data_IF_628772472675
#
_entry.id   IF_628772472675
#
_cell.length_a   1.000
_cell.length_b   1.000
_cell.length_c   1.000
_cell.angle_alpha   90.00
_cell.angle_beta   90.00
_cell.angle_gamma   90.00
#
_symmetry.space_group_name_H-M   'P 1'
#
loop_
_entity.id
_entity.type
_entity.pdbx_description
1 polymer ?
#
# COMPACT_ATOMS: atom_id res chain seq x y z
N UNK A 1 -2.57 -8.14 5.08
CA UNK A 1 -0.87 -7.74 4.69
C UNK A 1 -0.48 -8.54 3.84
N UNK A 2 0.62 -7.44 2.99
CA UNK A 2 1.36 -8.05 1.92
C UNK A 2 2.28 -7.17 1.96
N UNK A 3 3.55 -7.61 1.82
CA UNK A 3 5.25 -6.90 1.50
C UNK A 3 5.97 -8.11 0.70
N UNK A 4 7.02 -7.61 0.19
CA UNK A 4 7.67 -8.10 -1.05
C UNK A 4 8.98 -7.92 -0.31
N UNK A 5 9.86 -8.94 -0.72
CA UNK A 5 10.94 -9.15 0.03
C UNK A 5 12.01 -10.49 -1.01
N UNK A 6 12.91 -9.59 -1.69
CA UNK A 6 14.03 -10.24 -3.02
C UNK A 6 12.79 -11.03 -3.92
N UNK A 7 12.11 -11.09 -4.49
CA UNK A 7 11.62 -11.98 -5.12
C UNK A 7 10.54 -12.89 -4.19
N UNK A 8 10.12 -12.84 -3.47
CA UNK A 8 9.09 -13.45 -2.46
C UNK A 8 7.95 -12.41 -1.78
N UNK A 9 6.98 -13.16 -1.82
CA UNK A 9 5.77 -12.09 -1.33
C UNK A 9 5.14 -12.93 -0.06
N UNK A 10 4.63 -11.88 1.36
CA UNK A 10 4.24 -12.50 2.40
C UNK A 10 3.20 -11.61 2.67
N UNK A 11 2.15 -12.38 2.41
CA UNK A 11 0.59 -12.55 2.69
C UNK A 11 -0.25 -12.88 3.91
N UNK A 12 -0.70 -11.95 4.69
CA UNK A 12 -1.24 -12.40 5.17
C UNK A 12 -2.58 -12.16 5.25
N UNK A 13 -3.69 -13.06 5.74
CA UNK A 13 -4.72 -12.74 5.79
C UNK A 13 -5.91 -13.96 6.09
N UNK A 14 -7.26 -14.11 6.08
CA UNK A 14 -7.79 -14.94 6.51
C UNK A 14 -8.17 -16.12 4.94
N UNK A 15 -7.57 -17.51 5.51
CA UNK A 15 -8.11 -18.58 4.74
C UNK A 15 -9.51 -19.36 5.16
N UNK A 16 -10.03 -20.44 4.23
CA UNK A 16 -10.67 -21.23 4.65
C UNK A 16 -10.84 -21.90 6.26
N UNK A 17 -9.63 -22.13 6.44
CA UNK A 17 -9.26 -23.08 7.50
C UNK A 17 -8.82 -22.29 8.78
N UNK A 18 -8.84 -20.48 8.59
CA UNK A 18 -8.69 -19.46 9.44
C UNK A 18 -7.53 -18.61 8.98
N UNK A 19 -7.03 -17.62 10.04
CA UNK A 19 -5.52 -16.89 9.88
C UNK A 19 -4.53 -17.17 9.49
N UNK A 20 -3.89 -16.51 8.22
CA UNK A 20 -2.56 -17.77 7.58
C UNK A 20 -2.10 -16.62 7.50
N UNK A 21 -0.60 -16.76 7.20
CA UNK A 21 0.57 -16.12 7.06
C UNK A 21 1.61 -17.51 5.53
N UNK A 22 1.62 -16.71 4.33
CA UNK A 22 1.69 -16.99 3.55
C UNK A 22 3.12 -16.74 3.11
N UNK A 23 3.99 -17.46 2.98
CA UNK A 23 4.90 -17.30 1.87
C UNK A 23 4.98 -17.36 0.30
N UNK A 24 4.96 -16.77 -0.50
CA UNK A 24 4.40 -17.37 -1.88
C UNK A 24 5.83 -16.79 -2.82
N UNK A 25 6.35 -17.82 -3.77
CA UNK A 25 7.40 -17.51 -4.57
C UNK A 25 7.06 -16.88 -6.20
N UNK A 26 8.00 -16.74 -6.55
CA UNK A 26 7.85 -16.07 -7.92
C UNK A 26 7.09 -16.77 -9.00
N UNK A 27 7.77 -18.32 -8.61
CA UNK A 27 6.98 -19.86 -9.64
C UNK A 27 5.86 -20.07 -9.10
N UNK A 28 5.05 -19.45 -7.92
CA UNK A 28 3.75 -19.64 -7.62
C UNK A 28 3.99 -20.67 -6.15
N UNK A 29 5.13 -21.40 -5.60
CA UNK A 29 4.69 -22.13 -4.75
C UNK A 29 4.37 -21.63 -3.50
N UNK A 30 3.47 -21.62 -2.52
CA UNK A 30 3.01 -21.28 -1.45
C UNK A 30 3.64 -21.88 -0.43
N UNK A 31 3.81 -21.79 0.85
CA UNK A 31 3.76 -22.05 2.55
C UNK A 31 3.20 -21.35 3.16
N UNK A 32 2.64 -22.13 4.39
CA UNK A 32 2.18 -21.05 5.36
C UNK A 32 3.05 -20.96 6.36
N UNK A 33 3.29 -20.34 7.18
CA UNK A 33 4.35 -19.50 7.99
C UNK A 33 3.41 -19.79 9.70
N UNK A 34 4.23 -20.24 10.21
CA UNK A 34 4.03 -20.45 11.83
C UNK A 34 3.87 -18.86 12.15
N UNK A 35 2.35 -18.23 12.94
CA UNK A 35 1.70 -17.65 13.36
C UNK A 35 2.26 -17.40 15.32
N UNK A 36 2.82 -16.08 15.63
CA UNK A 36 2.49 -16.02 17.23
C UNK A 36 1.23 -16.75 17.90
N UNK A 37 1.07 -17.37 18.89
CA UNK A 37 0.28 -18.38 18.95
C UNK A 37 -0.89 -17.68 19.98
N UNK A 38 -1.00 -16.64 20.02
CA UNK A 38 -2.44 -15.70 20.27
C UNK A 38 -3.07 -14.98 19.31
N UNK A 39 -2.32 -14.86 18.19
CA UNK A 39 -2.83 -13.94 17.31
C UNK A 39 -4.47 -14.06 16.98
N UNK A 40 -5.24 -13.47 16.66
CA UNK A 40 -6.44 -13.36 16.19
C UNK A 40 -6.34 -12.53 14.59
N UNK A 41 -5.53 -11.79 14.50
CA UNK A 41 -5.79 -10.27 13.32
C UNK A 41 -4.41 -10.09 12.68
N UNK A 42 -4.08 -10.08 11.57
CA UNK A 42 -2.83 -9.79 11.34
C UNK A 42 -3.00 -7.82 10.62
N UNK A 43 -2.66 -7.32 11.02
CA UNK A 43 -2.71 -5.74 10.68
C UNK A 43 -1.66 -5.76 9.56
N UNK A 44 -0.64 -5.42 9.23
CA UNK A 44 0.49 -5.19 8.25
C UNK A 44 1.91 -5.69 8.45
N UNK A 45 2.66 -5.52 7.30
CA UNK A 45 3.80 -6.13 6.99
C UNK A 45 4.70 -5.14 6.54
N UNK A 46 6.04 -4.91 7.17
CA UNK A 46 7.46 -4.57 6.37
C UNK A 46 8.45 -5.30 5.95
N UNK A 47 9.26 -5.07 5.58
CA UNK A 47 10.19 -5.69 5.17
C UNK A 47 11.71 -5.34 6.51
N UNK A 48 12.54 -5.99 7.14
CA UNK A 48 13.17 -5.85 7.76
C UNK A 48 14.36 -5.03 7.16
N UNK A 49 14.83 -5.24 6.36
CA UNK A 49 16.11 -4.74 5.54
C UNK A 49 17.19 -5.52 5.52
N UNK A 50 17.15 -7.25 5.58
CA UNK A 50 18.08 -8.39 5.85
C UNK A 50 17.32 -9.22 5.07
N UNK A 51 16.14 -9.31 4.56
CA UNK A 51 15.69 -10.60 3.82
C UNK A 51 14.48 -11.09 4.42
N UNK A 52 14.19 -10.51 5.73
CA UNK A 52 12.86 -11.08 6.30
C UNK A 52 12.08 -9.62 6.78
N UNK A 53 11.04 -10.01 7.71
CA UNK A 53 9.91 -8.87 7.60
C UNK A 53 9.55 -9.08 8.95
N UNK A 54 9.08 -7.54 8.99
CA UNK A 54 8.04 -7.64 11.04
C UNK A 54 6.66 -7.67 10.45
N UNK A 55 5.70 -8.51 11.18
CA UNK A 55 4.47 -8.73 11.36
C UNK A 55 4.09 -7.95 12.22
N UNK A 56 3.22 -6.77 12.11
CA UNK A 56 2.04 -6.34 13.03
C UNK A 56 0.76 -7.03 13.54
N UNK A 57 0.40 -7.80 14.37
CA UNK A 57 -0.17 -8.78 14.51
C UNK A 57 -0.87 -8.66 16.29
N UNK A 58 -1.97 -9.39 16.57
CA UNK A 58 -2.69 -9.31 17.69
C UNK A 58 -4.04 -9.84 17.90
N UNK A 59 -4.40 -9.38 18.99
CA UNK A 59 -5.81 -9.31 19.37
C UNK A 59 -6.97 -8.33 18.38
N UNK A 60 -7.86 -8.71 17.48
CA UNK A 60 -9.04 -8.55 16.99
C UNK A 60 -10.03 -6.49 17.97
N UNK A 61 -9.96 -5.62 18.00
CA UNK A 61 -10.50 -4.68 18.89
C UNK A 61 -12.11 -5.29 18.82
N UNK A 62 -12.44 -5.61 20.32
CA UNK A 62 -14.21 -5.89 20.12
C UNK A 62 -15.13 -5.17 19.45
N UNK A 63 -15.16 -5.27 18.37
CA UNK A 63 -16.82 -4.41 17.95
C UNK A 63 -17.75 -4.98 16.67
N UNK A 64 -18.14 -4.24 16.15
CA UNK A 64 -18.93 -4.92 14.74
C UNK A 64 -18.95 -3.70 13.63
N UNK A 65 -19.34 -3.99 12.77
CA UNK A 65 -19.39 -3.41 11.29
C UNK A 65 -20.82 -3.10 11.30
N UNK A 66 -21.25 -1.20 11.43
CA UNK A 66 -22.21 -0.72 11.24
C UNK A 66 -23.01 -1.20 9.98
N UNK A 67 -24.14 -0.50 9.35
CA UNK A 67 -25.27 -0.56 8.62
C UNK A 67 -24.26 -0.16 7.17
N UNK A 68 -23.56 0.76 7.52
CA UNK A 68 -22.57 1.20 6.27
C UNK A 68 -20.86 0.76 6.15
N UNK A 69 -20.88 0.38 6.75
CA UNK A 69 -19.15 -0.99 6.93
C UNK A 69 -18.44 0.06 7.60
N UNK A 70 -19.06 1.01 8.53
CA UNK A 70 -17.67 1.55 9.75
C UNK A 70 -17.60 0.20 10.78
N UNK A 71 -16.56 0.23 11.56
CA UNK A 71 -16.45 -0.88 12.35
C UNK A 71 -16.25 0.19 13.59
N UNK A 72 -17.54 -0.25 14.59
CA UNK A 72 -17.65 0.12 15.69
C UNK A 72 -17.26 -0.94 16.95
N UNK A 73 -16.55 0.03 17.90
CA UNK A 73 -15.78 -0.63 19.02
C UNK A 73 -17.09 -1.17 19.80
N UNK A 74 -17.14 -2.12 20.57
CA UNK A 74 -18.12 -2.74 21.93
C UNK A 74 -17.72 -1.93 23.16
N UNK A 75 -16.37 -1.69 23.28
CA UNK A 75 -16.20 -1.37 24.69
C UNK A 75 -14.77 0.09 24.26
N UNK A 76 -14.70 0.82 25.42
CA UNK A 76 -13.86 2.10 25.44
C UNK A 76 -12.69 1.63 25.95
N UNK A 77 -12.66 0.88 26.36
CA UNK A 77 -11.11 -0.17 27.07
C UNK A 77 -10.88 -0.90 25.96
N UNK A 78 -9.15 -0.54 25.56
CA UNK A 78 -8.47 -1.75 24.74
C UNK A 78 -8.47 -3.02 24.91
N UNK A 79 -8.94 -3.75 24.76
CA UNK A 79 -8.74 -5.18 25.12
C UNK A 79 -7.96 -6.01 24.37
N UNK A 80 -7.35 -5.56 23.35
CA UNK A 80 -6.33 -6.07 22.34
C UNK A 80 -4.92 -5.98 22.64
N UNK A 81 -4.08 -6.78 22.77
CA UNK A 81 -2.47 -6.83 22.46
C UNK A 81 -1.93 -7.08 21.33
N UNK A 82 -1.36 -5.93 20.87
CA UNK A 82 -0.74 -6.21 19.68
C UNK A 82 1.03 -6.43 19.82
N UNK A 83 1.28 -7.32 18.78
CA UNK A 83 2.77 -7.39 19.00
C UNK A 83 3.62 -7.43 17.59
N UNK A 84 4.73 -6.69 17.78
CA UNK A 84 5.69 -7.28 16.41
C UNK A 84 6.50 -8.53 15.91
N UNK A 85 5.86 -9.14 15.23
CA UNK A 85 6.78 -10.29 15.48
C UNK A 85 7.96 -10.75 13.81
N UNK A 86 8.89 -10.73 14.20
CA UNK A 86 10.60 -11.22 13.25
C UNK A 86 10.25 -12.36 12.90
N UNK A 87 10.20 -12.15 11.29
CA UNK A 87 10.55 -13.50 10.53
C UNK A 87 12.54 -13.04 10.23
N UNK A 88 12.91 -13.80 10.18
CA UNK A 88 14.28 -13.77 9.20
C UNK A 88 14.10 -13.76 7.96
N UNK A 89 15.44 -14.21 6.97
CA UNK A 89 15.52 -14.58 5.73
C UNK A 89 14.49 -15.85 5.41
N UNK A 90 15.06 -16.73 6.22
CA UNK A 90 14.80 -18.00 6.36
C UNK A 90 13.22 -18.22 6.35
N UNK A 91 12.66 -17.51 7.16
CA UNK A 91 10.95 -16.95 7.11
C UNK A 91 11.17 -17.86 8.96
N UNK A 92 12.02 -18.30 9.97
CA UNK A 92 11.69 -18.67 10.49
C UNK A 92 11.25 -17.14 11.72
N UNK A 93 10.08 -17.78 12.55
CA UNK A 93 10.16 -16.99 13.36
C UNK A 93 10.97 -17.05 14.95
N UNK A 94 11.22 -15.43 14.56
CA UNK A 94 12.73 -15.24 15.52
C UNK A 94 12.16 -14.83 17.28
N UNK A 95 11.34 -13.95 16.80
CA UNK A 95 10.89 -12.60 17.81
C UNK A 95 9.73 -12.39 18.11
N UNK A 96 8.90 -11.96 19.63
CA UNK A 96 7.84 -11.00 19.35
C UNK A 96 7.90 -10.26 20.36
N UNK A 97 8.09 -9.13 19.83
CA UNK A 97 7.83 -7.95 20.68
C UNK A 97 6.44 -7.61 21.16
N UNK A 98 5.92 -7.76 22.54
CA UNK A 98 4.62 -7.03 22.69
C UNK A 98 4.70 -5.28 23.31
N UNK A 99 3.73 -4.77 22.23
CA UNK A 99 3.76 -3.58 22.35
C UNK A 99 3.67 -3.24 23.86
N UNK A 100 3.64 -2.13 24.54
CA UNK A 100 3.65 -1.69 26.09
C UNK A 100 2.14 -1.03 25.78
N UNK A 101 1.69 -0.22 25.25
CA UNK A 101 0.43 0.75 24.68
C UNK A 101 -0.67 -0.15 24.24
N UNK A 102 -1.58 -0.14 24.68
CA UNK A 102 -3.32 -0.98 23.93
C UNK A 102 -3.63 0.29 23.36
N UNK A 103 -3.96 0.12 22.22
CA UNK A 103 -4.52 0.95 21.24
C UNK A 103 -5.96 0.22 20.73
N UNK A 104 -7.04 1.40 20.31
CA UNK A 104 -8.26 0.79 19.47
C UNK A 104 -8.57 1.26 18.41
N UNK A 105 -7.02 1.82 17.70
CA UNK A 105 -7.31 2.17 16.20
C UNK A 105 -6.83 0.59 15.19
N UNK A 106 -7.07 1.11 14.76
CA UNK A 106 -7.07 -0.50 13.34
C UNK A 106 -5.75 0.24 12.20
N UNK A 107 -4.68 -0.38 12.91
CA UNK A 107 -3.80 0.08 11.98
C UNK A 107 -3.28 -0.87 10.47
N UNK A 108 -2.99 -0.72 9.69
CA UNK A 108 -2.94 -1.44 8.40
C UNK A 108 -1.77 -1.14 7.58
N UNK A 109 -1.01 -0.50 7.99
CA UNK A 109 0.39 -0.33 7.33
C UNK A 109 1.68 -0.04 8.96
N UNK A 110 2.68 -0.88 8.36
CA UNK A 110 3.70 -0.31 9.35
C UNK A 110 5.39 -0.56 8.69
N UNK A 111 5.96 0.41 8.74
CA UNK A 111 6.90 1.00 8.30
C UNK A 111 8.36 0.93 9.63
N UNK A 112 9.46 0.23 9.05
CA UNK A 112 10.54 0.02 9.49
C UNK A 112 11.43 1.13 9.23
N UNK A 113 12.18 1.84 10.62
CA UNK A 113 12.62 3.11 10.62
C UNK A 113 14.58 2.81 11.52
N UNK A 114 14.81 3.46 11.47
CA UNK A 114 16.07 3.16 11.92
C UNK A 114 15.93 3.66 13.54
N UNK A 115 16.22 2.13 14.49
CA UNK A 115 15.92 2.48 15.92
C UNK A 115 14.78 2.33 16.28
N UNK A 116 13.59 1.28 15.48
CA UNK A 116 12.01 1.19 15.52
C UNK A 116 11.12 1.09 14.37
N UNK A 117 10.24 1.30 14.56
CA UNK A 117 9.03 1.49 13.34
C UNK A 117 7.76 2.66 13.81
N UNK A 118 7.51 2.97 12.72
CA UNK A 118 5.98 3.69 12.67
C UNK A 118 4.68 2.82 12.29
N UNK A 119 3.97 2.69 12.75
CA UNK A 119 3.02 2.05 12.61
C UNK A 119 1.13 3.19 12.22
N UNK A 120 0.95 2.61 11.54
CA UNK A 120 -0.22 3.65 10.95
C UNK A 120 -1.71 3.07 10.79
N UNK A 121 -2.39 4.02 11.45
CA UNK A 121 -3.87 3.63 11.23
C UNK A 121 -4.96 5.32 10.27
N UNK A 122 -5.94 5.21 9.76
CA UNK A 122 -6.85 6.35 9.09
C UNK A 122 -6.19 7.57 9.88
N UNK A 123 -5.96 7.83 10.88
CA UNK A 123 -6.00 8.77 11.56
C UNK A 123 -4.82 9.14 12.77
N UNK A 124 -4.04 7.91 13.04
CA UNK A 124 -2.82 8.24 14.10
C UNK A 124 -1.90 7.58 13.39
N UNK A 125 -0.63 8.07 13.25
CA UNK A 125 1.05 7.50 13.11
C UNK A 125 1.47 7.65 14.54
N UNK A 126 1.96 6.62 15.10
CA UNK A 126 2.82 5.90 15.84
C UNK A 126 3.71 5.67 15.63
N UNK A 127 5.16 6.07 16.22
CA UNK A 127 6.64 5.75 16.56
C UNK A 127 6.69 5.16 17.77
N UNK A 128 7.14 3.77 17.34
CA UNK A 128 8.26 2.56 18.51
C UNK A 128 9.10 2.80 18.53
N UNK A 129 9.96 2.07 19.50
CA UNK A 129 11.22 2.03 19.45
C UNK A 129 11.59 0.58 19.50
N UNK A 130 12.79 0.19 19.33
CA UNK A 130 12.79 -1.51 18.76
C UNK A 130 12.24 -3.09 20.13
N UNK A 131 11.72 -1.82 21.50
CA UNK A 131 11.21 -2.80 22.33
C UNK A 131 10.05 -2.78 22.39
N UNK A 132 9.07 -1.93 21.20
CA UNK A 132 7.61 -1.84 21.05
C UNK A 132 7.07 -0.62 22.21
N UNK A 133 8.16 0.40 22.25
CA UNK A 133 7.45 1.18 23.36
C UNK A 133 7.53 2.93 22.85
N UNK A 134 6.21 3.04 22.52
CA UNK A 134 5.69 4.50 22.09
C UNK A 134 6.44 5.62 22.59
N UNK A 135 7.24 6.25 21.29
CA UNK A 135 8.07 7.26 21.48
C UNK A 135 7.84 8.60 20.83
N UNK A 136 6.70 8.50 19.97
CA UNK A 136 6.02 9.87 19.49
C UNK A 136 4.78 9.39 18.71
N UNK A 137 4.09 10.34 18.53
CA UNK A 137 2.72 10.63 17.91
C UNK A 137 2.10 11.58 17.59
N UNK A 138 1.15 11.23 16.46
CA UNK A 138 0.80 11.88 15.50
C UNK A 138 -0.43 11.87 15.03
N UNK A 139 -1.68 12.89 15.46
CA UNK A 139 -2.67 12.35 14.94
C UNK A 139 -2.97 13.57 13.28
N UNK A 140 -3.96 13.15 12.89
CA UNK A 140 -5.16 13.96 11.96
C UNK A 140 -5.85 14.20 12.44
N UNK A 141 -6.26 15.46 11.88
CA UNK A 141 -7.97 15.55 12.18
C UNK A 141 -8.75 15.31 11.03
N UNK A 142 -9.51 14.39 11.03
CA UNK A 142 -10.49 13.87 10.34
C UNK A 142 -11.84 14.72 9.53
N UNK A 143 -11.94 15.86 10.87
CA UNK A 143 -13.38 16.23 10.58
C UNK A 143 -13.44 16.53 9.26
N UNK A 144 -12.81 16.93 8.02
CA UNK A 144 -13.37 17.05 6.95
C UNK A 144 -12.83 16.23 6.01
N UNK A 145 -12.76 14.87 6.44
CA UNK A 145 -12.86 13.78 5.90
C UNK A 145 -11.45 13.49 5.27
N UNK A 146 -10.14 13.89 6.12
CA UNK A 146 -9.27 12.96 5.40
C UNK A 146 -8.93 11.80 6.27
N UNK A 147 -7.67 11.56 5.74
CA UNK A 147 -7.42 9.86 6.22
C UNK A 147 -5.74 9.94 6.22
N UNK A 148 -5.48 9.81 6.95
CA UNK A 148 -4.13 8.95 6.09
C UNK A 148 -4.16 7.41 5.29
N UNK A 149 -3.59 7.50 4.16
CA UNK A 149 -3.66 6.55 3.00
C UNK A 149 -2.41 5.53 2.97
N UNK A 150 -1.27 5.84 2.76
CA UNK A 150 -0.23 5.12 3.01
C UNK A 150 1.09 5.92 3.29
N UNK A 151 1.95 4.98 3.74
CA UNK A 151 3.63 5.59 4.20
C UNK A 151 4.80 4.04 3.79
N UNK A 152 5.75 5.90 3.92
CA UNK A 152 7.15 4.84 3.29
C UNK A 152 8.15 5.98 3.69
N UNK A 153 8.90 5.16 4.16
CA UNK A 153 10.64 5.91 4.04
C UNK A 153 11.07 5.98 3.30
N UNK A 154 11.86 7.43 3.08
CA UNK A 154 12.91 7.52 1.99
C UNK A 154 13.74 8.59 2.34
N UNK A 155 15.05 8.25 2.25
CA UNK A 155 16.52 9.27 2.29
C UNK A 155 16.14 10.06 3.88
N UNK A 156 15.51 9.51 4.66
CA UNK A 156 15.69 9.98 6.10
C UNK A 156 14.38 10.82 6.58
N UNK A 157 13.59 10.75 5.74
CA UNK A 157 12.24 11.51 5.59
C UNK A 157 10.78 10.25 5.86
N UNK A 158 10.11 10.40 6.54
CA UNK A 158 8.52 10.10 6.12
C UNK A 158 8.01 10.66 5.55
N UNK A 159 7.26 10.00 4.15
CA UNK A 159 6.25 10.56 3.51
C UNK A 159 5.05 9.64 3.83
N UNK A 160 4.09 10.71 4.19
CA UNK A 160 2.23 9.73 4.37
C UNK A 160 1.77 10.58 3.44
N UNK A 161 1.16 9.85 2.65
CA UNK A 161 0.10 10.30 1.44
C UNK A 161 -1.19 9.99 2.46
N UNK A 162 -1.98 11.57 2.10
CA UNK A 162 -2.96 11.64 3.14
C UNK A 162 -4.10 11.89 1.98
N UNK A 163 -5.12 11.46 2.11
CA UNK A 163 -6.61 11.62 0.85
C UNK A 163 -7.76 11.91 1.52
N UNK A 164 -8.61 12.89 1.19
CA UNK A 164 -10.04 13.47 1.31
C UNK A 164 -11.15 12.11 0.53
N UNK A 165 -11.79 11.84 1.52
CA UNK A 165 -12.71 10.70 1.48
C UNK A 165 -13.74 11.33 0.68
N UNK A 166 -14.31 12.67 0.62
CA UNK A 166 -14.90 13.39 -0.39
C UNK A 166 -14.93 13.75 -1.62
N UNK A 167 -13.33 13.38 -1.97
CA UNK A 167 -13.32 13.35 -3.47
C UNK A 167 -12.85 14.86 -3.82
N UNK A 168 -13.06 15.91 -2.89
CA UNK A 168 -12.66 17.49 -2.87
C UNK A 168 -11.62 18.08 -3.20
N UNK A 169 -10.57 17.56 -2.60
CA UNK A 169 -9.41 17.66 -2.54
C UNK A 169 -8.22 17.23 -2.66
N UNK A 170 -7.37 16.92 -3.93
CA UNK A 170 -6.42 16.16 -4.20
C UNK A 170 -5.58 15.87 -3.24
N UNK A 171 -5.06 14.50 -2.94
CA UNK A 171 -3.91 14.09 -2.14
C UNK A 171 -2.59 14.79 -1.77
N UNK A 172 -2.43 14.81 -0.44
CA UNK A 172 -1.36 15.59 -0.10
C UNK A 172 0.08 14.11 0.21
N UNK A 173 0.60 14.75 -0.09
CA UNK A 173 2.34 13.87 0.70
C UNK A 173 3.03 15.08 1.58
N UNK A 174 2.98 14.16 2.57
CA UNK A 174 2.95 14.75 4.04
C UNK A 174 4.62 14.47 4.47
N UNK A 175 5.37 15.01 4.84
CA UNK A 175 6.61 14.68 5.25
C UNK A 175 6.98 15.00 6.70
N UNK A 176 7.17 13.65 7.52
CA UNK A 176 7.80 14.16 8.92
C UNK A 176 9.10 13.54 8.60
N UNK A 177 9.78 14.38 10.21
CA UNK A 177 11.04 13.54 10.86
C UNK A 177 10.61 12.09 11.46
N UNK A 178 11.31 10.90 10.94
CA UNK A 178 10.86 9.93 11.24
C UNK A 178 10.97 9.31 12.77
N UNK A 179 12.21 10.46 13.50
CA UNK A 179 12.28 9.93 14.79
C UNK A 179 11.71 10.85 15.83
N UNK A 180 10.87 11.98 15.60
CA UNK A 180 10.35 12.75 16.26
C UNK A 180 8.86 12.56 15.23
N UNK A 181 8.32 12.08 14.81
CA UNK A 181 7.01 12.75 13.82
C UNK A 181 6.88 13.85 13.76
N UNK A 182 7.67 15.05 14.18
CA UNK A 182 7.58 16.18 13.66
C UNK A 182 7.33 16.63 12.42
N UNK A 183 5.84 17.37 12.02
CA UNK A 183 5.92 17.62 10.48
C UNK A 183 6.72 18.83 9.46
N UNK A 184 7.03 18.35 8.74
CA UNK A 184 7.90 18.95 7.84
C UNK A 184 6.90 19.79 6.61
N UNK A 185 7.56 20.36 5.76
CA UNK A 185 6.34 20.68 4.55
C UNK A 185 6.26 19.53 3.88
N UNK A 186 4.34 19.89 3.26
CA UNK A 186 3.99 18.68 2.75
C UNK A 186 3.76 19.66 1.20
N UNK A 187 3.63 18.35 0.26
CA UNK A 187 3.64 18.71 -1.37
C UNK A 187 2.37 18.38 -1.26
N UNK A 188 1.71 19.13 -2.46
CA UNK A 188 0.38 18.56 -2.81
C UNK A 188 0.76 18.17 -4.31
N UNK A 189 -0.05 16.92 -4.13
CA UNK A 189 0.05 15.69 -5.47
C UNK A 189 -0.77 16.99 -6.86
N UNK A 190 0.29 16.49 -7.72
CA UNK A 190 -0.90 16.84 -9.18
C UNK A 190 -1.93 16.37 -9.44
N UNK A 191 -1.85 14.69 -8.99
CA UNK A 191 -2.74 14.15 -9.51
C UNK A 191 -3.41 12.93 -8.11
N UNK A 192 -4.63 12.54 -8.41
CA UNK A 192 -5.38 11.73 -7.25
C UNK A 192 -4.12 10.60 -7.17
N UNK A 193 -3.33 10.56 -6.60
CA UNK A 193 -1.98 9.28 -5.82
C UNK A 193 -2.90 8.53 -4.62
N UNK A 194 -3.19 6.96 -5.34
CA UNK A 194 -3.79 6.19 -4.17
C UNK A 194 -2.52 5.10 -3.67
N UNK A 195 -1.46 5.03 -3.96
CA UNK A 195 -0.32 3.96 -3.39
C UNK A 195 0.50 4.78 -3.62
N UNK A 196 1.58 3.87 -2.36
CA UNK A 196 3.24 4.85 -2.05
C UNK A 196 4.01 3.52 -1.83
N UNK A 197 4.89 3.91 -2.71
CA UNK A 197 6.03 2.39 -2.66
C UNK A 197 7.15 3.14 -2.83
N UNK A 198 8.03 2.31 -2.59
CA UNK A 198 9.59 2.92 -3.01
C UNK A 198 10.53 2.22 -4.46
N UNK A 199 11.14 2.81 -4.94
CA UNK A 199 11.80 2.67 -6.17
C UNK A 199 13.22 2.18 -5.92
N UNK A 200 13.67 1.31 -6.44
CA UNK A 200 15.31 0.26 -6.28
C UNK A 200 16.49 1.75 -6.21
N UNK A 201 16.25 2.73 -6.86
CA UNK A 201 17.01 3.92 -7.13
C UNK A 201 16.49 4.81 -5.68
N UNK A 202 16.14 4.53 -5.04
CA UNK A 202 15.60 5.44 -3.86
C UNK A 202 14.59 6.39 -3.83
N UNK A 203 13.87 6.93 -5.31
CA UNK A 203 12.52 7.07 -5.49
C UNK A 203 11.38 6.56 -4.90
N UNK A 204 10.59 7.92 -4.71
CA UNK A 204 9.19 7.48 -4.40
C UNK A 204 8.26 6.25 -5.29
N UNK A 205 7.92 5.43 -5.29
CA UNK A 205 7.06 4.72 -6.21
C UNK A 205 5.18 4.73 -5.95
N UNK A 206 4.83 5.87 -6.87
CA UNK A 206 3.42 6.29 -6.92
C UNK A 206 2.63 5.94 -7.70
N UNK A 207 1.21 5.53 -7.66
CA UNK A 207 0.15 5.26 -8.56
C UNK A 207 -1.07 5.89 -8.26
N UNK A 208 -1.30 6.19 -9.67
CA UNK A 208 -2.53 7.27 -9.67
C UNK A 208 -3.61 5.97 -10.75
N UNK A 209 -5.04 6.82 -11.06
CA UNK A 209 -5.37 6.03 -12.11
C UNK A 209 -5.08 5.88 -13.25
N UNK A 210 -3.77 6.76 -13.85
CA UNK A 210 -3.34 6.59 -15.62
C UNK A 210 -1.99 5.67 -15.36
N UNK A 211 -1.11 5.45 -14.69
CA UNK A 211 0.24 5.73 -14.28
C UNK A 211 0.56 5.02 -12.72
N UNK A 212 1.43 4.09 -13.26
CA UNK A 212 2.75 4.39 -12.08
C UNK A 212 3.96 5.39 -12.83
N UNK A 213 4.20 6.22 -11.38
CA UNK A 213 5.38 6.66 -12.23
C UNK A 213 6.21 6.93 -10.75
N UNK A 214 7.90 7.14 -11.07
CA UNK A 214 8.49 7.87 -9.82
C UNK A 214 8.61 8.87 -9.53
N UNK A 215 8.78 9.76 -8.45
CA UNK A 215 8.57 10.90 -7.75
C UNK A 215 9.89 11.19 -7.25
N UNK A 216 10.48 11.97 -7.55
CA UNK A 216 12.23 12.59 -7.12
C UNK A 216 11.84 13.87 -6.18
N UNK A 217 12.31 13.12 -4.82
CA UNK A 217 11.85 13.89 -3.73
C UNK A 217 12.43 14.88 -3.77
N UNK A 218 13.81 15.30 -4.38
CA UNK A 218 14.70 16.30 -3.97
C UNK A 218 14.18 17.53 -5.39
N UNK A 219 14.02 17.20 -6.71
CA UNK A 219 13.41 18.26 -7.34
C UNK A 219 12.19 17.91 -7.41
N UNK A 220 11.38 17.48 -7.10
CA UNK A 220 9.42 17.25 -7.03
C UNK A 220 9.24 17.13 -8.61
N UNK A 221 10.24 16.08 -9.01
CA UNK A 221 9.65 15.55 -10.48
C UNK A 221 9.60 14.78 -10.73
N UNK A 222 8.21 13.95 -11.68
CA UNK A 222 7.72 12.56 -11.88
C UNK A 222 7.91 12.55 -13.09
N UNK A 223 8.25 11.01 -13.33
CA UNK A 223 8.98 10.07 -14.46
C UNK A 223 7.85 9.03 -14.73
N UNK A 224 6.87 9.13 -15.91
CA UNK A 224 6.12 7.86 -15.89
C UNK A 224 6.71 6.44 -16.34
N UNK A 225 6.79 5.50 -15.41
CA UNK A 225 7.21 4.22 -15.71
C UNK A 225 5.78 2.84 -16.19
N UNK A 226 4.60 3.12 -16.30
CA UNK A 226 3.78 2.53 -16.84
C UNK A 226 2.69 2.89 -16.75
N UNK A 227 1.73 3.62 -18.03
CA UNK A 227 0.69 3.72 -18.06
C UNK A 227 -0.18 2.64 -18.29
N UNK A 228 -1.48 2.49 -17.54
CA UNK A 228 -2.33 1.37 -17.38
C UNK A 228 -2.95 1.42 -18.57
N UNK A 229 -3.11 2.25 -19.92
CA UNK A 229 -3.98 1.97 -20.48
C UNK A 229 -2.99 1.54 -21.72
N UNK A 230 -1.86 1.49 -22.08
CA UNK A 230 -0.57 0.63 -22.63
C UNK A 230 -0.91 -1.00 -21.85
N UNK A 231 -1.24 -1.18 -21.23
CA UNK A 231 -1.73 -2.37 -20.46
C UNK A 231 -2.70 -3.13 -20.04
N UNK A 232 -3.69 -2.55 -20.82
CA UNK A 232 -5.57 -3.12 -21.13
C UNK A 232 -5.91 -4.27 -19.50
N UNK A 233 -5.15 -3.55 -18.94
CA UNK A 233 -4.89 -3.86 -17.08
C UNK A 233 -6.23 -3.02 -16.29
N UNK A 234 -7.18 -2.93 -15.80
CA UNK A 234 -7.73 -2.49 -15.22
C UNK A 234 -6.99 -2.39 -13.60
N UNK A 235 -6.26 -1.17 -13.23
CA UNK A 235 -5.12 -1.59 -12.45
C UNK A 235 -5.79 -0.27 -11.40
N UNK A 236 -6.87 -0.49 -10.54
CA UNK A 236 -7.29 0.21 -9.67
C UNK A 236 -5.81 0.12 -8.90
N UNK A 237 -4.98 0.89 -9.06
CA UNK A 237 -3.63 1.32 -8.05
C UNK A 237 -3.81 1.23 -6.55
N UNK A 238 -2.97 -0.08 -6.01
CA UNK A 238 -3.52 0.19 -4.90
C UNK A 238 -1.98 -0.07 -4.49
N UNK A 239 -1.48 -0.21 -3.35
CA UNK A 239 0.19 0.23 -2.89
C UNK A 239 0.91 -1.21 -3.75
N UNK A 240 1.82 -0.01 -4.37
CA UNK A 240 3.28 -0.64 -5.58
C UNK A 240 4.10 -1.12 -4.89
N UNK A 241 5.03 -2.06 -5.41
CA UNK A 241 6.46 -2.14 -5.13
C UNK A 241 7.32 -2.64 -6.77
N UNK A 242 8.52 -2.28 -6.36
CA UNK A 242 9.23 -2.19 -8.02
C UNK A 242 9.73 -4.06 -7.73
N UNK A 243 9.98 -4.54 -8.36
CA UNK A 243 10.85 -5.84 -8.48
C UNK A 243 11.66 -5.57 -9.51
N UNK A 244 12.68 -6.56 -9.63
CA UNK A 244 13.83 -6.78 -10.45
C UNK A 244 13.43 -7.02 -11.93
N UNK A 245 12.12 -7.62 -11.64
CA UNK A 245 11.81 -7.84 -13.52
C UNK A 245 10.81 -7.31 -13.31
N UNK A 246 9.94 -6.20 -13.10
CA UNK A 246 8.68 -5.21 -13.11
C UNK A 246 8.44 -4.67 -11.49
N UNK A 247 6.97 -4.96 -11.43
CA UNK A 247 5.92 -4.34 -10.71
C UNK A 247 5.28 -5.31 -9.90
N UNK A 248 5.13 -5.05 -8.72
CA UNK A 248 3.99 -5.75 -8.42
C UNK A 248 2.64 -4.62 -7.83
N UNK A 249 1.67 -4.78 -7.76
CA UNK A 249 0.50 -3.86 -7.58
C UNK A 249 -0.24 -4.90 -7.04
N UNK A 250 -1.16 -4.18 -5.55
CA UNK A 250 -1.83 -4.58 -4.68
C UNK A 250 -3.11 -3.73 -4.57
N UNK A 251 -4.34 -4.61 -4.77
CA UNK A 251 -5.60 -3.85 -4.63
C UNK A 251 -6.18 -4.15 -3.69
N UNK A 252 -6.37 -3.43 -2.37
CA UNK A 252 -6.65 -4.16 -1.09
C UNK A 252 -8.02 -4.25 -0.97
N UNK A 253 -8.84 -3.12 -2.11
CA UNK A 253 -10.86 -3.05 -2.19
C UNK A 253 -11.19 -4.61 -3.18
N UNK A 254 -10.21 -5.37 -4.18
CA UNK A 254 -10.85 -6.21 -4.48
C UNK A 254 -9.99 -7.41 -4.09
N UNK A 255 -9.15 -7.55 -3.40
CA UNK A 255 -8.09 -8.51 -2.90
C UNK A 255 -6.86 -9.11 -3.96
N UNK A 256 -6.89 -8.37 -5.07
CA UNK A 256 -6.17 -9.02 -6.09
C UNK A 256 -4.75 -8.62 -6.41
N UNK A 257 -3.84 -9.09 -6.77
CA UNK A 257 -2.44 -9.47 -6.86
C UNK A 257 -2.35 -9.39 -8.28
N UNK A 258 -1.00 -8.22 -8.41
CA UNK A 258 -1.67 -7.70 -9.91
C UNK A 258 0.16 -7.72 -10.19
N UNK A 259 1.27 -8.87 -10.93
CA UNK A 259 2.45 -8.58 -11.54
C UNK A 259 2.24 -8.16 -12.85
N UNK A 260 3.47 -7.00 -13.13
CA UNK A 260 3.73 -6.54 -14.24
C UNK A 260 5.50 -6.74 -14.49
N UNK A 261 5.38 -7.39 -15.31
CA UNK A 261 6.69 -7.70 -16.28
C UNK A 261 7.16 -7.15 -17.19
N UNK A 262 8.54 -6.78 -17.03
CA UNK A 262 9.50 -5.94 -18.43
C UNK A 262 9.48 -7.11 -19.10
N UNK A 263 8.91 -6.97 -20.48
CA UNK A 263 9.50 -8.17 -21.55
C UNK A 263 10.79 -6.91 -22.43
N UNK A 264 12.17 -7.42 -22.79
CA UNK A 264 12.88 -7.11 -23.66
C UNK A 264 12.37 -6.81 -24.72
N UNK A 265 12.42 -6.19 -25.01
CA UNK A 265 12.05 -5.60 -26.89
C UNK A 265 11.90 -4.43 -26.92
N UNK A 266 11.24 -3.79 -28.30
CA UNK A 266 10.77 -2.80 -28.68
C UNK A 266 9.49 -3.00 -28.85
N UNK A 267 8.35 -2.41 -27.84
CA UNK A 267 7.03 -2.15 -28.01
C UNK A 267 7.03 -1.69 -29.07
N UNK A 268 5.59 -2.74 -29.75
CA UNK A 268 5.20 -2.57 -31.34
C UNK A 268 5.13 -0.68 -31.63
N UNK A 269 5.37 -0.90 -32.74
CA UNK A 269 5.05 0.54 -33.36
C UNK A 269 3.65 0.28 -33.46
N UNK A 270 2.56 1.08 -32.70
CA UNK A 270 1.25 1.37 -33.57
C UNK A 270 0.82 2.47 -33.81
N UNK A 271 -0.27 2.41 -34.23
CA UNK A 271 -1.02 3.72 -34.84
C UNK A 271 -1.98 4.39 -33.98
N UNK A 272 -1.65 5.16 -32.79
CA UNK A 272 -2.27 5.94 -31.76
C UNK A 272 -4.17 6.85 -32.40
N UNK A 273 -5.19 5.89 -31.80
CA UNK A 273 -6.51 6.80 -32.00
C UNK A 273 -6.59 7.46 -31.07
N UNK A 274 -6.79 8.12 -30.68
CA UNK A 274 -7.11 9.30 -29.65
C UNK A 274 -8.93 9.02 -29.91
N UNK A 275 -9.74 8.72 -28.49
CA UNK A 275 -10.14 9.01 -27.86
C UNK A 275 -11.33 10.07 -26.63
N UNK A 276 -12.14 10.99 -27.32
CA UNK A 276 -12.22 11.91 -26.35
C UNK A 276 -13.80 11.14 -25.90
N UNK A 277 -14.09 10.88 -24.86
CA UNK A 277 -15.17 10.26 -24.15
C UNK A 277 -16.05 10.74 -22.94
N UNK A 278 -16.57 11.66 -23.48
CA UNK A 278 -17.91 12.35 -22.43
C UNK A 278 -18.70 11.25 -21.69
N UNK A 279 -18.67 11.29 -20.34
CA UNK A 279 -19.75 10.26 -19.52
C UNK A 279 -20.56 11.37 -18.44
N UNK A 280 -21.41 11.00 -18.40
CA UNK A 280 -21.73 11.51 -16.67
C UNK A 280 -21.74 10.35 -15.56
N UNK A 281 -22.71 10.46 -14.93
CA UNK A 281 -22.38 9.99 -13.68
C UNK A 281 -22.30 8.52 -13.70
N UNK A 282 -21.97 7.43 -14.55
CA UNK A 282 -22.34 6.54 -14.84
C UNK A 282 -20.83 5.24 -14.66
N UNK A 283 -20.78 4.31 -14.34
CA UNK A 283 -19.51 3.19 -14.06
C UNK A 283 -19.14 3.28 -15.29
N UNK A 284 -18.00 3.56 -15.85
CA UNK A 284 -17.32 3.34 -16.73
C UNK A 284 -16.38 2.00 -17.14
N UNK A 285 -16.89 1.01 -16.03
CA UNK A 285 -16.41 -0.09 -15.86
C UNK A 285 -16.28 -0.93 -17.16
N UNK A 286 -17.41 -1.25 -17.93
CA UNK A 286 -17.40 -1.86 -19.12
C UNK A 286 -16.79 -2.14 -20.23
N UNK A 287 -17.03 -0.06 -20.52
CA UNK A 287 -16.61 0.44 -21.77
C UNK A 287 -14.71 0.29 -21.44
N UNK A 288 -13.80 0.69 -20.48
CA UNK A 288 -12.60 0.81 -20.39
C UNK A 288 -12.21 -0.36 -20.34
N UNK A 289 -13.07 -1.47 -19.97
CA UNK A 289 -12.51 -3.07 -20.28
C UNK A 289 -12.31 -3.48 -21.75
N UNK A 290 -13.47 -2.89 -22.10
CA UNK A 290 -13.68 -3.50 -23.61
C UNK A 290 -12.32 -2.69 -24.94
N UNK A 291 -11.87 -0.98 -24.30
CA UNK A 291 -11.05 -0.49 -25.02
C UNK A 291 -9.79 -1.24 -24.64
N UNK A 292 -9.59 -1.71 -23.25
CA UNK A 292 -8.22 -2.17 -22.77
C UNK A 292 -8.15 -3.74 -23.51
N UNK A 293 -9.25 -4.63 -23.86
CA UNK A 293 -9.42 -5.62 -24.71
C UNK A 293 -8.97 -5.68 -26.03
N UNK A 294 -9.33 -4.31 -26.74
CA UNK A 294 -9.00 -4.19 -27.97
C UNK A 294 -7.59 -3.67 -28.01
N UNK A 295 -6.84 -2.98 -26.63
CA UNK A 295 -5.44 -3.05 -27.12
C UNK A 295 -4.68 -3.99 -26.73
N UNK A 296 -5.21 -4.95 -26.11
CA UNK A 296 -4.34 -6.12 -25.90
C UNK A 296 -4.74 -7.42 -26.93
N UNK A 297 -5.46 -6.85 -27.78
CA UNK A 297 -5.94 -8.40 -28.96
C UNK A 297 -5.04 -7.78 -30.13
N UNK A 298 -4.40 -6.35 -30.31
CA UNK A 298 -3.94 -6.95 -31.77
C UNK A 298 -2.81 -5.64 -31.71
N UNK A 299 -1.63 -5.64 -32.29
CA UNK A 299 -0.61 -4.77 -32.69
C UNK A 299 -0.18 -3.57 -33.64
N UNK A 300 -1.54 -3.63 -34.55
CA UNK A 300 -1.38 -2.49 -35.19
C UNK A 300 -1.70 -0.72 -35.02
N UNK A 301 -3.03 -0.97 -33.61
CA UNK A 301 -3.39 0.22 -33.12
C UNK A 301 -3.32 0.01 -31.48
N UNK A 302 -3.49 0.96 -31.18
CA UNK A 302 -3.53 1.69 -29.71
C UNK A 302 -4.84 2.68 -29.56
N UNK A 303 -5.79 1.95 -28.93
CA UNK A 303 -6.65 3.86 -28.61
C UNK A 303 -6.46 3.95 -27.14
N UNK A 304 -5.74 5.67 -27.40
CA UNK A 304 -5.59 6.51 -25.91
C UNK A 304 -7.07 6.89 -25.68
N UNK A 305 -7.56 7.54 -24.58
CA UNK A 305 -8.40 7.80 -24.61
C UNK A 305 -8.74 8.71 -23.37
N UNK A 306 -9.52 9.83 -23.15
CA UNK A 306 -9.25 10.68 -21.72
C UNK A 306 -11.03 11.35 -21.96
N UNK A 307 -11.45 10.67 -20.57
CA UNK A 307 -12.67 11.23 -20.02
C UNK A 307 -12.88 12.57 -19.47
N UNK A 308 -14.00 13.01 -19.75
CA UNK A 308 -14.26 14.26 -19.47
C UNK A 308 -15.57 14.05 -18.87
N UNK A 309 -15.77 14.65 -17.60
CA UNK A 309 -17.22 15.02 -16.51
C UNK A 309 -17.71 16.30 -16.76
#
# INVERSE_FOLDING_TARGET
ALTVLDGTFLLGGVSETGLALVRLTAEGKSEELPLPGSTEYLYALCPDGAGGAWLLCGSLPKGYFDAFGNFRFLSKEPEGKLALAHYDAAFALQEIVLLQTQYTDRFFQLCRLEGGFCMMSASLLIRLDEAGAETSRQSLDTKDGWSFAAIQEADGVLYVLTRNFYGEELPELRKFAPDTLSALEADTCTSEVIGLGLCADGRLLMGNREELFAYDTGSGETEPLVRWQELGANVLAGQPWELEDGYLLFSPGDTSLQRLRRVPGQAPERTVLTLAVVCGDTPFGAFTQMLQDFNLSQDAYRIDWTLYT
#
